data_IF_161024807716
#
_entry.id   IF_161024807716
#
_cell.length_a   1.000
_cell.length_b   1.000
_cell.length_c   1.000
_cell.angle_alpha   90.00
_cell.angle_beta   90.00
_cell.angle_gamma   90.00
#
_symmetry.space_group_name_H-M   'P 1'
#
loop_
_entity.id
_entity.type
_entity.pdbx_description
1 polymer ?
#
# COMPACT_ATOMS: atom_id res chain seq x y z
N UNK A 1 28.54 6.64 -2.03
CA UNK A 1 27.98 5.97 -3.02
C UNK A 1 26.30 6.10 -2.71
N UNK A 2 25.63 6.28 -3.59
CA UNK A 2 24.07 6.44 -3.86
C UNK A 2 24.07 4.47 -3.53
N UNK A 3 22.82 4.28 -2.77
CA UNK A 3 22.34 2.98 -2.19
C UNK A 3 21.25 2.97 -3.10
N UNK A 4 21.51 2.55 -4.24
CA UNK A 4 19.95 2.40 -5.04
C UNK A 4 19.56 0.82 -5.38
N UNK A 5 20.03 0.09 -5.39
CA UNK A 5 20.27 -1.55 -5.92
C UNK A 5 20.18 -2.64 -4.87
N UNK A 6 19.53 -3.82 -4.89
CA UNK A 6 19.91 -5.09 -3.91
C UNK A 6 21.11 -5.27 -3.22
N UNK A 7 22.21 -5.42 -4.38
CA UNK A 7 23.63 -5.41 -3.97
C UNK A 7 24.18 -4.29 -3.02
N UNK A 8 24.06 -3.08 -3.42
CA UNK A 8 24.20 -2.38 -2.47
C UNK A 8 23.55 -2.24 -1.13
N UNK A 9 21.93 -2.44 -0.73
CA UNK A 9 22.02 -2.82 0.57
C UNK A 9 22.33 -3.90 0.76
N UNK A 10 22.73 -5.07 0.42
CA UNK A 10 23.66 -6.24 0.66
C UNK A 10 24.75 -5.82 1.31
N UNK A 11 25.52 -5.23 0.67
CA UNK A 11 27.29 -4.74 1.01
C UNK A 11 27.07 -3.84 2.39
N UNK A 12 26.27 -3.12 2.54
CA UNK A 12 26.35 -1.97 3.46
C UNK A 12 25.80 -2.63 4.76
N UNK A 13 24.90 -3.38 4.77
CA UNK A 13 24.75 -4.27 5.88
C UNK A 13 25.76 -5.33 5.78
N UNK A 14 25.99 -5.86 5.23
CA UNK A 14 27.43 -6.78 5.39
C UNK A 14 28.58 -6.29 6.20
N UNK A 15 29.12 -5.36 5.60
CA UNK A 15 30.23 -4.15 6.31
C UNK A 15 29.71 -3.64 7.58
N UNK A 16 28.50 -3.63 8.13
CA UNK A 16 28.12 -3.24 9.17
C UNK A 16 27.74 -4.59 10.32
N UNK A 17 27.35 -5.53 9.68
CA UNK A 17 26.82 -6.51 10.62
C UNK A 17 27.70 -7.45 10.41
N UNK A 18 29.16 -7.71 9.56
CA UNK A 18 30.35 -9.06 9.51
C UNK A 18 29.36 -9.84 9.23
N UNK A 19 28.79 -9.70 8.38
CA UNK A 19 28.06 -11.16 7.37
C UNK A 19 28.77 -11.36 6.03
N UNK A 20 28.89 -12.72 5.59
CA UNK A 20 29.54 -13.60 4.98
C UNK A 20 28.24 -12.94 3.51
N UNK A 21 29.01 -12.60 2.44
CA UNK A 21 28.87 -12.17 0.83
C UNK A 21 28.96 -12.97 -0.05
N UNK A 22 29.50 -14.62 0.37
CA UNK A 22 29.40 -15.76 -0.34
C UNK A 22 28.30 -16.02 -1.27
N UNK A 23 28.11 -16.16 -2.63
CA UNK A 23 27.74 -16.22 -3.17
C UNK A 23 26.75 -17.29 -3.24
N UNK A 24 25.76 -17.84 -2.42
CA UNK A 24 24.54 -18.95 -2.30
C UNK A 24 25.20 -19.59 -1.52
N UNK A 25 25.75 -18.24 0.05
CA UNK A 25 25.76 -18.71 0.86
C UNK A 25 24.78 -18.39 1.99
N UNK A 26 24.36 -19.02 2.96
CA UNK A 26 23.18 -18.78 3.89
C UNK A 26 22.89 -17.36 4.10
N UNK A 27 23.72 -16.90 4.56
CA UNK A 27 23.93 -14.98 5.04
C UNK A 27 23.20 -14.65 3.70
N UNK A 28 23.98 -14.67 2.01
CA UNK A 28 23.51 -14.29 1.21
C UNK A 28 22.14 -14.61 0.58
N UNK A 29 22.01 -15.67 1.19
CA UNK A 29 20.32 -15.91 0.70
C UNK A 29 19.11 -15.38 1.48
N UNK A 30 19.52 -15.18 3.26
CA UNK A 30 19.28 -14.68 4.03
C UNK A 30 18.96 -12.90 3.90
N UNK A 31 19.98 -12.22 3.56
CA UNK A 31 19.76 -10.74 3.20
C UNK A 31 19.45 -10.58 1.55
N UNK A 32 18.89 -11.59 0.95
CA UNK A 32 18.18 -11.20 -0.56
C UNK A 32 16.64 -11.11 0.14
N UNK A 33 16.22 -12.13 1.16
CA UNK A 33 15.16 -12.05 1.49
C UNK A 33 14.24 -11.09 2.28
N UNK A 34 15.42 -10.56 3.01
CA UNK A 34 15.40 -9.27 3.93
C UNK A 34 15.32 -8.27 3.61
N UNK A 35 15.85 -8.34 2.09
CA UNK A 35 16.30 -6.85 0.92
C UNK A 35 14.40 -6.84 0.33
N UNK A 36 13.84 -8.09 -0.18
CA UNK A 36 12.82 -8.18 -0.59
C UNK A 36 11.60 -7.69 0.16
N UNK A 37 11.85 -8.13 1.42
CA UNK A 37 10.93 -7.96 2.54
C UNK A 37 10.68 -6.46 3.03
N UNK A 38 12.15 -6.06 2.99
CA UNK A 38 11.96 -4.19 3.00
C UNK A 38 10.94 -3.50 2.32
N UNK A 39 11.53 -3.91 1.17
CA UNK A 39 10.81 -2.99 -0.26
C UNK A 39 9.26 -3.44 -0.03
N UNK A 40 8.66 -4.70 -0.08
CA UNK A 40 7.47 -4.92 -0.20
C UNK A 40 6.76 -4.12 1.62
N UNK A 41 7.13 -4.65 3.33
CA UNK A 41 6.52 -3.54 3.73
C UNK A 41 6.99 -1.83 3.71
N UNK A 42 7.86 -1.39 3.49
CA UNK A 42 7.97 -0.65 2.86
C UNK A 42 7.06 0.40 2.11
N UNK A 43 6.71 -0.42 1.11
CA UNK A 43 5.45 0.35 -0.04
C UNK A 43 3.98 -0.07 0.77
N UNK A 44 3.52 -1.01 1.37
CA UNK A 44 2.87 -1.35 2.09
C UNK A 44 2.38 -0.48 3.28
N UNK A 45 3.55 0.18 3.92
CA UNK A 45 3.44 0.81 4.81
C UNK A 45 3.46 2.10 5.27
N UNK A 46 4.40 2.52 3.88
CA UNK A 46 3.98 4.22 3.34
C UNK A 46 3.09 4.59 2.48
N UNK A 47 3.27 3.62 1.50
CA UNK A 47 1.72 4.33 0.41
C UNK A 47 2.64 4.79 -0.89
N UNK A 48 4.02 4.98 -0.76
CA UNK A 48 5.13 5.45 -1.49
C UNK A 48 4.62 5.44 -3.08
N UNK A 49 4.12 4.44 -3.25
CA UNK A 49 3.55 4.65 -4.94
C UNK A 49 2.44 3.60 -4.61
N UNK A 50 1.24 4.63 -5.17
CA UNK A 50 -0.27 3.72 -6.18
C UNK A 50 -0.07 3.60 -7.40
N UNK A 51 -0.61 2.78 -7.92
CA UNK A 51 -0.72 2.35 -8.90
C UNK A 51 -2.10 2.44 -9.06
N UNK A 52 -2.78 2.50 -10.22
CA UNK A 52 -3.88 2.46 -10.52
C UNK A 52 -4.64 1.25 -11.73
N UNK A 53 -5.22 0.28 -11.21
CA UNK A 53 -5.48 -0.93 -11.92
C UNK A 53 -7.17 -1.16 -12.61
N UNK A 54 -7.42 -1.90 -13.42
CA UNK A 54 -9.00 -1.40 -13.62
C UNK A 54 -9.41 -3.27 -13.41
N UNK A 55 -10.21 -3.57 -13.03
CA UNK A 55 -11.19 -4.57 -12.76
C UNK A 55 -12.33 -4.56 -13.41
N UNK A 56 -12.46 -5.73 -14.11
CA UNK A 56 -14.00 -6.08 -15.25
C UNK A 56 -14.85 -6.49 -14.39
N UNK A 57 -16.02 -5.69 -14.50
CA UNK A 57 -17.36 -6.88 -13.57
C UNK A 57 -18.27 -7.55 -14.49
N UNK A 58 -18.49 -8.36 -14.31
CA UNK A 58 -19.58 -9.44 -14.62
C UNK A 58 -20.72 -9.17 -13.99
N UNK A 59 -21.99 -9.35 -14.89
CA UNK A 59 -23.47 -9.02 -13.91
C UNK A 59 -23.68 -9.86 -13.03
N UNK A 60 -24.20 -9.94 -12.00
CA UNK A 60 -24.70 -10.73 -11.03
C UNK A 60 -23.36 -11.42 -10.02
N UNK A 61 -22.30 -11.24 -10.64
CA UNK A 61 -21.02 -11.73 -10.03
C UNK A 61 -20.84 -10.17 -8.70
N UNK A 62 -20.17 -11.29 -7.47
CA UNK A 62 -19.77 -10.34 -6.30
C UNK A 62 -18.31 -10.50 -5.89
N UNK A 63 -18.24 -11.73 -6.57
CA UNK A 63 -16.47 -12.11 -5.97
C UNK A 63 -15.39 -12.16 -7.20
N UNK A 64 -14.52 -11.77 -6.72
CA UNK A 64 -12.94 -11.64 -7.68
C UNK A 64 -11.94 -12.20 -7.29
N UNK A 65 -11.33 -12.91 -7.74
CA UNK A 65 -9.74 -12.88 -7.41
C UNK A 65 -8.56 -11.64 -7.95
N UNK A 66 -8.30 -11.21 -6.82
CA UNK A 66 -7.23 -10.25 -6.76
C UNK A 66 -5.80 -10.13 -7.47
N UNK A 67 -5.31 -11.68 -7.32
CA UNK A 67 -3.81 -11.95 -7.75
C UNK A 67 -4.71 -12.26 -9.74
N UNK A 68 -6.02 -12.42 -10.14
CA UNK A 68 -5.70 -12.81 -11.74
C UNK A 68 -6.66 -11.45 -11.63
N UNK A 69 -7.04 -10.67 -11.70
CA UNK A 69 -7.97 -9.72 -11.76
C UNK A 69 -7.04 -8.22 -11.73
N UNK A 70 -6.12 -8.18 -10.74
CA UNK A 70 -5.40 -7.06 -10.57
C UNK A 70 -3.48 -7.63 -9.86
N UNK A 71 -3.25 -8.21 -10.93
CA UNK A 71 -1.95 -8.99 -10.37
C UNK A 71 -0.42 -7.54 -9.40
N UNK A 72 -0.98 -6.55 -10.16
CA UNK A 72 0.11 -5.62 -9.57
C UNK A 72 -0.30 -4.69 -8.73
N UNK A 73 -1.00 -5.23 -8.00
CA UNK A 73 -1.87 -4.55 -6.50
C UNK A 73 -1.45 -5.49 -5.31
N UNK A 74 -0.75 -5.20 -4.19
CA UNK A 74 -0.50 -5.32 -3.04
C UNK A 74 -2.11 -5.69 -2.16
N UNK A 75 -3.12 -4.58 -2.40
CA UNK A 75 -4.54 -4.74 -2.12
C UNK A 75 -5.08 -3.22 -2.31
N UNK A 76 -6.20 -3.09 -2.17
CA UNK A 76 -6.88 -1.92 -2.13
C UNK A 76 -6.96 -1.09 -1.08
N UNK A 77 -6.76 0.23 -1.87
CA UNK A 77 -7.14 1.09 -0.49
C UNK A 77 -8.34 2.19 -1.01
N UNK A 78 -8.17 2.24 -2.64
CA UNK A 78 -9.86 2.79 -2.47
C UNK A 78 -10.10 2.40 -4.45
N UNK A 79 -11.70 2.42 -4.46
CA UNK A 79 -12.15 1.91 -5.44
C UNK A 79 -13.29 2.81 -5.94
N UNK A 80 -13.13 2.61 -7.26
CA UNK A 80 -14.33 3.95 -7.96
C UNK A 80 -14.88 2.80 -9.08
N UNK A 81 -16.05 2.79 -8.95
CA UNK A 81 -16.95 2.83 -10.47
C UNK A 81 -17.22 3.16 -11.64
N UNK A 82 -17.56 2.93 -12.69
CA UNK A 82 -17.73 3.91 -13.85
C UNK A 82 -17.01 4.44 -14.48
N UNK A 83 -17.18 5.03 -15.50
CA UNK A 83 -16.08 5.74 -16.59
C UNK A 83 -16.42 7.51 -16.48
N UNK A 84 -15.15 8.10 -16.99
CA UNK A 84 -15.59 8.99 -16.76
C UNK A 84 -16.51 9.87 -15.98
N UNK A 85 -17.35 10.89 -16.34
CA UNK A 85 -18.12 11.71 -15.49
C UNK A 85 -18.95 11.25 -14.80
N UNK A 86 -19.14 9.89 -14.66
CA UNK A 86 -20.18 9.09 -14.35
C UNK A 86 -19.58 8.17 -13.20
N UNK A 87 -18.25 8.29 -12.85
CA UNK A 87 -17.55 7.73 -12.28
C UNK A 87 -17.81 8.02 -10.44
N UNK A 88 -18.00 7.09 -9.57
CA UNK A 88 -18.68 7.29 -8.00
C UNK A 88 -17.61 6.23 -7.34
N UNK A 89 -17.28 6.93 -5.92
CA UNK A 89 -16.08 6.44 -5.30
C UNK A 89 -17.01 5.17 -4.29
N UNK A 90 -16.97 3.91 -4.04
CA UNK A 90 -17.27 2.80 -3.71
C UNK A 90 -16.72 2.62 -2.40
N UNK A 91 -17.85 2.98 -1.09
CA UNK A 91 -17.33 2.66 0.37
C UNK A 91 -16.52 1.52 0.57
N UNK A 92 -15.82 1.40 1.46
CA UNK A 92 -14.91 0.31 2.02
C UNK A 92 -15.95 -0.07 3.05
N UNK A 93 -15.89 -1.63 3.19
CA UNK A 93 -16.36 -2.65 4.34
C UNK A 93 -15.30 -3.54 4.83
N UNK A 94 -15.76 -4.01 5.92
CA UNK A 94 -14.93 -5.11 6.27
C UNK A 94 -15.11 -6.34 5.79
N UNK A 95 -14.90 -7.32 6.03
CA UNK A 95 -15.30 -8.50 5.25
C UNK A 95 -16.52 -9.23 5.90
N UNK A 96 -16.31 -8.65 7.28
CA UNK A 96 -17.24 -9.29 8.46
C UNK A 96 -18.48 -8.79 7.68
N UNK A 97 -18.80 -7.50 8.12
CA UNK A 97 -19.77 -6.61 7.58
C UNK A 97 -20.38 -6.40 5.91
N UNK A 98 -19.20 -7.25 5.07
CA UNK A 98 -19.89 -7.45 3.91
C UNK A 98 -20.87 -8.41 3.62
N UNK A 99 -20.62 -9.45 4.85
CA UNK A 99 -20.94 -11.12 4.69
C UNK A 99 -23.09 -10.67 5.81
N UNK A 100 -23.31 -9.91 6.20
CA UNK A 100 -24.04 -9.16 6.92
C UNK A 100 -24.70 -8.63 5.64
N UNK A 101 -24.61 -7.67 5.13
CA UNK A 101 -24.99 -7.00 4.16
C UNK A 101 -25.38 -8.03 3.30
N UNK A 102 -24.76 -8.93 3.07
CA UNK A 102 -25.38 -10.13 2.01
C UNK A 102 -26.42 -10.83 2.62
N UNK A 103 -26.47 -10.85 3.62
CA UNK A 103 -27.34 -11.89 4.46
C UNK A 103 -28.88 -10.91 4.47
N UNK A 104 -28.82 -9.62 4.72
CA UNK A 104 -29.68 -8.87 5.00
C UNK A 104 -30.57 -8.21 4.32
N UNK A 105 -29.95 -7.84 3.47
CA UNK A 105 -30.32 -6.76 2.58
C UNK A 105 -30.62 -7.00 0.70
N UNK A 106 -31.06 -7.50 0.39
CA UNK A 106 -32.18 -7.79 -0.91
C UNK A 106 -32.23 -7.19 -1.86
N UNK A 107 -31.91 -6.09 -1.50
CA UNK A 107 -32.28 -4.87 -2.57
C UNK A 107 -31.03 -4.76 -3.87
N UNK A 108 -31.59 -4.93 -5.22
CA UNK A 108 -31.01 -4.59 -5.99
C UNK A 108 -30.32 -3.12 -6.42
N UNK A 109 -29.71 -2.16 -5.73
CA UNK A 109 -28.79 -1.06 -6.01
C UNK A 109 -27.77 -1.21 -7.00
N UNK A 110 -27.41 0.16 -7.17
CA UNK A 110 -26.31 -0.49 -7.67
C UNK A 110 -25.05 -0.61 -7.19
N UNK A 111 -24.33 -1.73 -7.62
CA UNK A 111 -23.15 -1.37 -6.22
C UNK A 111 -22.08 -0.53 -6.14
N UNK A 112 -22.16 -0.15 -4.45
CA UNK A 112 -21.68 0.87 -3.24
C UNK A 112 -20.90 0.30 -2.81
N UNK A 113 -20.60 -0.87 -2.39
CA UNK A 113 -19.51 -0.98 -1.22
C UNK A 113 -18.95 -2.06 -2.01
N UNK A 114 -17.44 -2.06 -1.35
CA UNK A 114 -16.62 -3.34 -1.34
C UNK A 114 -15.90 -4.13 -0.29
N UNK A 115 -15.29 -4.92 -0.12
CA UNK A 115 -14.53 -5.40 0.67
C UNK A 115 -13.30 -5.68 -0.09
N UNK A 116 -12.03 -5.89 0.42
CA UNK A 116 -10.81 -6.38 0.28
C UNK A 116 -10.10 -7.06 1.18
N UNK A 117 -9.86 -8.59 1.15
CA UNK A 117 -8.87 -9.24 2.01
C UNK A 117 -8.19 -10.32 1.37
N UNK A 118 -6.78 -10.32 1.37
CA UNK A 118 -6.58 -11.71 0.98
C UNK A 118 -6.15 -11.59 -0.62
N UNK A 119 -6.64 -12.80 -1.46
CA UNK A 119 -7.02 -12.59 -2.78
C UNK A 119 -8.30 -12.40 -3.14
N UNK A 120 -9.08 -11.95 -2.07
CA UNK A 120 -10.39 -11.83 -2.51
C UNK A 120 -11.08 -10.54 -2.61
N UNK A 121 -11.94 -9.95 -3.40
CA UNK A 121 -12.31 -8.66 -3.99
C UNK A 121 -13.49 -8.88 -3.99
N UNK A 122 -14.78 -8.35 -3.00
CA UNK A 122 -16.06 -8.45 -3.02
C UNK A 122 -16.43 -7.08 -3.15
N UNK A 123 -17.77 -7.07 -4.11
CA UNK A 123 -18.32 -6.14 -4.19
C UNK A 123 -20.04 -6.25 -3.77
N UNK A 124 -20.81 -5.12 -3.54
CA UNK A 124 -21.94 -4.89 -2.97
C UNK A 124 -23.04 -3.84 -3.05
N UNK A 125 -24.14 -4.25 -4.17
CA UNK A 125 -25.22 -5.07 -4.71
C UNK A 125 -24.30 -5.54 -5.61
N UNK A 126 -24.60 -6.83 -6.33
CA UNK A 126 -23.77 -7.44 -7.24
C UNK A 126 -24.15 -6.31 -8.54
N UNK A 127 -23.08 -6.12 -9.61
CA UNK A 127 -23.32 -5.49 -10.36
C UNK A 127 -24.59 -5.65 -11.75
N UNK A 128 -25.54 -5.06 -12.15
CA UNK A 128 -27.14 -5.61 -12.97
C UNK A 128 -26.39 -6.15 -13.99
N UNK A 129 -25.05 -5.14 -14.51
CA UNK A 129 -24.57 -5.41 -16.13
C UNK A 129 -22.74 -5.07 -15.43
N UNK A 130 -22.73 -5.76 -16.66
CA UNK A 130 -21.28 -5.25 -17.13
C UNK A 130 -20.99 -3.93 -16.88
N UNK A 131 -19.47 -3.52 -16.03
CA UNK A 131 -19.16 -2.38 -15.71
C UNK A 131 -17.86 -2.82 -15.45
N UNK A 132 -16.74 -1.35 -15.13
CA UNK A 132 -15.74 -1.37 -15.36
C UNK A 132 -15.29 -0.56 -13.79
N UNK A 133 -14.00 -1.39 -12.55
CA UNK A 133 -13.91 -0.70 -11.38
C UNK A 133 -12.64 -0.43 -11.87
N UNK A 134 -12.35 0.74 -11.30
CA UNK A 134 -10.67 1.65 -11.14
C UNK A 134 -10.39 1.64 -9.35
N UNK A 135 -9.42 0.64 -9.60
CA UNK A 135 -8.70 0.32 -7.97
C UNK A 135 -7.36 1.40 -8.05
N UNK A 136 -7.43 1.49 -6.63
CA UNK A 136 -5.64 2.09 -6.60
C UNK A 136 -5.47 1.59 -4.94
N UNK A 137 -3.93 1.03 -5.25
CA UNK A 137 -3.45 0.35 -4.10
C UNK A 137 -2.27 0.29 -4.21
N UNK A 138 -1.28 -0.06 -2.74
CA UNK A 138 0.52 -0.08 -3.61
C UNK A 138 0.44 -0.89 -4.26
N UNK A 139 1.76 -0.42 -5.44
CA UNK A 139 2.08 -1.27 -6.00
C UNK A 139 3.14 -2.74 -5.69
N UNK A 140 2.61 -3.97 -6.01
CA UNK A 140 3.45 -5.16 -5.77
C UNK A 140 4.62 -5.20 -6.68
N UNK A 141 5.51 -5.03 -6.74
CA UNK A 141 7.06 -4.99 -6.91
C UNK A 141 7.23 -6.19 -7.30
N UNK A 142 7.88 -6.57 -8.51
CA UNK A 142 8.53 -7.52 -8.90
C UNK A 142 9.77 -7.84 -8.14
N UNK A 143 9.65 -9.18 -7.59
CA UNK A 143 10.87 -9.87 -6.83
C UNK A 143 12.27 -10.24 -7.57
N UNK A 144 13.18 -9.13 -7.25
CA UNK A 144 14.54 -9.31 -7.65
C UNK A 144 15.14 -10.56 -7.96
N UNK A 145 15.81 -10.35 -8.70
CA UNK A 145 16.27 -11.60 -9.36
C UNK A 145 17.88 -11.58 -9.43
N UNK A 146 17.94 -10.43 -9.62
CA UNK A 146 19.88 -10.09 -9.45
C UNK A 146 20.13 -8.93 -8.64
N UNK A 147 21.39 -9.16 -7.81
CA UNK A 147 21.84 -7.67 -7.08
C UNK A 147 22.44 -6.21 -7.76
N UNK A 148 21.93 -6.77 -9.23
CA UNK A 148 21.85 -5.34 -10.06
C UNK A 148 20.29 -4.74 -10.42
N UNK A 149 19.33 -5.10 -9.25
CA UNK A 149 18.32 -5.12 -9.43
C UNK A 149 18.22 -3.69 -8.80
N UNK A 150 17.70 -2.63 -9.42
CA UNK A 150 17.39 -1.16 -8.77
C UNK A 150 15.89 -1.07 -8.00
N UNK A 151 15.83 -0.65 -7.50
CA UNK A 151 14.36 -0.71 -5.98
C UNK A 151 13.79 0.72 -6.61
N UNK A 152 14.55 1.87 -7.43
CA UNK A 152 14.31 3.07 -7.95
C UNK A 152 13.41 3.20 -9.25
N UNK A 153 13.70 1.88 -9.61
CA UNK A 153 13.09 1.62 -11.07
C UNK A 153 11.44 0.98 -10.55
N UNK A 154 10.35 1.58 -11.45
CA UNK A 154 9.09 1.38 -11.24
C UNK A 154 8.97 -0.05 -11.36
N UNK A 155 9.27 -1.36 -11.97
CA UNK A 155 9.13 -2.78 -11.55
C UNK A 155 9.30 -3.25 -9.96
N UNK A 156 10.50 -2.96 -9.49
CA UNK A 156 10.90 -3.21 -7.82
C UNK A 156 10.70 -2.74 -6.99
N UNK A 157 9.31 -1.28 -7.26
CA UNK A 157 9.00 -0.96 -6.17
C UNK A 157 9.09 0.67 -6.34
N UNK A 158 9.89 1.40 -7.36
CA UNK A 158 9.72 2.91 -7.75
C UNK A 158 9.89 4.09 -6.10
N UNK A 159 10.72 2.82 -5.45
CA UNK A 159 11.55 4.01 -4.01
C UNK A 159 12.26 5.14 -4.04
N UNK A 160 11.95 6.06 -3.97
CA UNK A 160 13.43 7.21 -4.33
C UNK A 160 14.56 6.64 -3.51
N UNK A 161 15.50 6.85 -4.08
CA UNK A 161 16.87 6.46 -3.33
C UNK A 161 17.22 7.04 -1.66
N UNK A 162 16.57 8.17 -1.61
CA UNK A 162 16.87 9.17 -0.52
C UNK A 162 15.74 8.23 0.88
N UNK A 163 15.23 7.13 0.53
CA UNK A 163 14.37 6.38 1.73
C UNK A 163 15.31 4.81 1.89
N UNK A 164 16.74 5.22 1.43
CA UNK A 164 17.55 3.62 0.90
C UNK A 164 17.97 3.33 3.11
N UNK A 165 17.48 4.50 3.63
CA UNK A 165 17.90 4.45 5.11
C UNK A 165 17.01 3.38 6.07
N UNK A 166 15.63 3.85 5.38
CA UNK A 166 14.19 3.20 5.91
C UNK A 166 14.56 1.81 5.54
N UNK A 167 15.01 0.92 4.08
CA UNK A 167 14.98 -0.37 3.84
C UNK A 167 16.22 -0.55 4.46
N UNK A 168 17.64 -0.13 4.85
CA UNK A 168 18.61 -0.55 5.47
C UNK A 168 18.19 -1.13 7.12
N UNK A 169 17.39 -0.02 7.49
CA UNK A 169 16.87 0.11 9.04
C UNK A 169 15.84 -0.99 9.56
N UNK A 170 14.93 -1.64 8.16
CA UNK A 170 14.46 -3.18 8.23
C UNK A 170 15.17 -3.96 8.32
N UNK A 171 16.28 -4.08 7.59
CA UNK A 171 17.24 -5.37 7.02
C UNK A 171 18.10 -5.49 8.61
N UNK A 172 18.48 -4.07 9.35
CA UNK A 172 19.27 -4.58 10.05
C UNK A 172 18.71 -4.79 11.33
N UNK A 173 16.97 -4.44 10.94
CA UNK A 173 16.49 -5.38 12.18
C UNK A 173 16.14 -6.88 12.25
N UNK A 174 16.18 -7.20 11.03
CA UNK A 174 16.32 -8.79 10.66
C UNK A 174 17.18 -9.64 10.91
N UNK A 175 18.47 -8.76 10.91
CA UNK A 175 20.02 -9.16 11.23
C UNK A 175 20.14 -9.26 12.62
N UNK A 176 19.47 -8.44 13.38
CA UNK A 176 19.56 -8.07 14.69
C UNK A 176 18.69 -9.86 15.54
N UNK A 177 17.30 -10.12 14.91
CA UNK A 177 16.49 -10.82 14.82
C UNK A 177 17.39 -12.47 14.94
N UNK A 178 17.90 -12.17 13.74
CA UNK A 178 18.84 -13.59 13.30
C UNK A 178 20.07 -13.93 13.93
N UNK A 179 20.86 -13.36 14.59
CA UNK A 179 22.01 -12.87 15.44
C UNK A 179 22.33 -11.57 16.49
N UNK A 180 22.07 -11.43 17.72
CA UNK A 180 21.95 -10.09 18.05
C UNK A 180 23.35 -9.86 19.14
N UNK A 181 24.08 -10.45 18.55
CA UNK A 181 25.74 -10.34 18.92
C UNK A 181 26.32 -9.63 18.06
N UNK A 182 25.56 -9.70 16.86
CA UNK A 182 26.58 -8.78 15.89
C UNK A 182 25.97 -7.58 15.50
N UNK A 183 25.10 -7.15 16.27
CA UNK A 183 24.85 -5.97 16.54
C UNK A 183 25.27 -4.70 17.85
N UNK A 184 25.36 -3.55 17.72
CA UNK A 184 24.81 -2.65 19.41
C UNK A 184 23.99 -2.20 20.06
N UNK A 185 22.96 -2.91 19.55
CA UNK A 185 21.33 -2.52 19.86
C UNK A 185 20.50 -4.00 19.49
N UNK A 186 19.62 -4.21 20.69
CA UNK A 186 18.36 -5.11 20.69
C UNK A 186 17.50 -5.12 19.33
N UNK A 187 16.94 -6.02 19.05
CA UNK A 187 15.98 -6.12 17.96
C UNK A 187 14.78 -5.18 17.76
N UNK A 188 14.58 -4.85 19.15
CA UNK A 188 13.59 -3.94 19.57
C UNK A 188 14.07 -2.26 19.43
N UNK A 189 15.08 -2.10 20.26
CA UNK A 189 15.67 -0.64 19.29
C UNK A 189 15.81 -0.61 17.87
N UNK A 190 16.24 -1.86 17.31
CA UNK A 190 16.12 -1.41 15.77
C UNK A 190 14.89 -1.29 15.17
N UNK A 191 14.04 -2.56 15.76
CA UNK A 191 12.82 -2.42 15.47
C UNK A 191 11.87 -0.69 15.45
N UNK A 192 12.61 0.04 16.55
CA UNK A 192 12.09 1.15 16.66
C UNK A 192 12.55 2.55 15.93
N UNK A 193 14.07 2.20 15.70
CA UNK A 193 14.76 2.67 14.56
C UNK A 193 13.87 2.92 13.38
N UNK A 194 13.17 1.46 12.82
CA UNK A 194 12.60 1.39 11.51
C UNK A 194 11.20 2.08 11.52
N UNK A 195 10.92 1.82 12.23
CA UNK A 195 9.17 2.71 12.93
C UNK A 195 9.40 4.34 12.56
N UNK A 196 10.61 4.86 13.50
CA UNK A 196 10.91 6.13 13.05
C UNK A 196 11.45 6.51 11.59
N UNK A 197 11.91 5.73 11.07
CA UNK A 197 12.08 5.94 9.17
C UNK A 197 10.84 5.64 8.61
N UNK A 198 10.34 5.21 8.71
CA UNK A 198 8.79 4.72 8.43
C UNK A 198 7.80 6.04 8.55
N UNK A 199 7.89 6.65 9.58
CA UNK A 199 7.45 8.02 10.14
C UNK A 199 7.64 9.38 9.28
N UNK A 200 9.14 9.36 8.88
CA UNK A 200 9.66 10.04 7.91
C UNK A 200 9.56 9.91 6.91
N UNK A 201 9.55 8.90 6.53
CA UNK A 201 8.69 8.58 5.27
C UNK A 201 7.70 8.93 4.85
N UNK A 202 6.83 8.32 5.33
CA UNK A 202 5.35 8.98 5.38
C UNK A 202 4.77 10.54 5.35
N UNK A 203 5.54 11.32 6.48
CA UNK A 203 5.38 12.55 6.34
C UNK A 203 6.05 13.16 5.55
N UNK A 204 7.05 12.69 4.45
CA UNK A 204 7.87 13.21 3.30
C UNK A 204 6.90 13.11 2.13
N UNK A 205 6.01 11.87 2.00
CA UNK A 205 5.12 11.40 1.18
C UNK A 205 3.89 12.43 1.00
N UNK A 206 3.49 12.70 2.30
CA UNK A 206 1.90 13.52 2.64
C UNK A 206 2.82 14.70 2.27
N UNK A 207 3.73 15.49 2.07
CA UNK A 207 4.05 16.73 1.85
C UNK A 207 4.25 17.20 0.39
N UNK A 208 4.79 15.72 -0.62
CA UNK A 208 4.65 15.56 -1.56
C UNK A 208 3.53 15.58 -2.51
N UNK A 209 2.76 14.72 -2.01
CA UNK A 209 1.33 14.39 -2.50
C UNK A 209 0.49 15.36 -2.40
N UNK A 210 0.58 16.33 -1.41
CA UNK A 210 -0.16 17.40 -1.66
C UNK A 210 0.03 18.68 -2.53
N UNK A 211 1.20 18.42 -3.57
CA UNK A 211 1.95 18.84 -4.41
C UNK A 211 1.86 18.47 -5.74
N UNK A 212 1.30 16.97 -5.85
CA UNK A 212 1.35 16.03 -7.30
C UNK A 212 0.33 15.93 -7.91
N UNK A 213 -0.98 16.05 -7.64
CA UNK A 213 -2.26 15.78 -8.16
C UNK A 213 -3.17 17.10 -8.26
N UNK A 214 -2.88 17.80 -8.68
CA UNK A 214 -3.87 18.60 -9.77
C UNK A 214 -4.74 17.57 -10.41
N UNK A 215 -6.02 17.27 -9.39
CA UNK A 215 -7.24 16.52 -10.21
C UNK A 215 -7.90 15.52 -9.26
N UNK A 216 -7.27 15.29 -8.23
CA UNK A 216 -7.75 14.27 -7.16
C UNK A 216 -8.34 14.97 -5.98
N UNK A 217 -9.52 16.15 -6.27
CA UNK A 217 -10.41 16.61 -5.30
C UNK A 217 -10.96 15.69 -4.59
N UNK A 218 -10.78 14.95 -3.34
CA UNK A 218 -11.75 14.42 -3.27
C UNK A 218 -13.17 15.07 -2.43
N UNK A 219 -14.10 14.46 -3.85
CA UNK A 219 -15.34 15.93 -3.58
C UNK A 219 -16.09 14.79 -2.75
N UNK A 220 -15.41 14.77 -1.13
CA UNK A 220 -16.84 14.51 -0.20
C UNK A 220 -17.22 15.70 -0.42
N UNK A 221 -18.31 16.18 -0.54
CA UNK A 221 -19.81 17.00 -0.34
C UNK A 221 -19.17 17.78 1.31
N UNK A 222 -18.91 18.47 1.95
CA UNK A 222 -18.70 18.76 3.14
C UNK A 222 -20.13 19.32 3.33
N UNK A 223 -21.03 18.52 3.98
CA UNK A 223 -22.42 18.40 4.15
C UNK A 223 -22.66 19.41 5.85
N UNK A 224 -21.72 20.29 6.07
CA UNK A 224 -21.70 20.45 7.47
C UNK A 224 -22.12 22.10 6.69
N UNK A 225 -23.74 22.60 6.22
CA UNK A 225 -24.18 23.60 6.12
C UNK A 225 -23.82 24.48 7.60
N UNK A 226 -23.45 25.74 7.81
CA UNK A 226 -23.60 26.37 8.61
C UNK A 226 -25.05 26.31 9.26
N UNK A 227 -26.45 25.88 9.99
CA UNK A 227 -26.66 26.54 10.38
C UNK A 227 -26.82 28.09 10.70
N UNK A 228 -27.67 28.67 9.28
CA UNK A 228 -28.41 30.33 9.91
C UNK A 228 -29.12 29.86 11.15
N UNK A 229 -27.90 30.13 12.18
CA UNK A 229 -29.37 30.65 13.08
C UNK A 229 -30.31 31.95 13.14
N UNK A 230 -31.37 32.28 12.53
CA UNK A 230 -32.32 33.20 12.76
C UNK A 230 -32.63 33.19 14.22
N UNK A 231 -31.84 34.40 14.73
CA UNK A 231 -32.41 34.95 15.54
C UNK A 231 -32.89 36.10 15.16
N UNK A 232 -34.27 35.84 14.76
CA UNK A 232 -35.40 37.11 15.17
C UNK A 232 -36.10 37.24 16.70
N UNK A 233 -35.59 37.62 17.67
CA UNK A 233 -36.27 38.22 18.42
C UNK A 233 -37.29 39.26 17.92
N UNK A 234 -38.98 38.99 18.42
CA UNK A 234 -39.39 40.54 18.28
C UNK A 234 -39.59 41.46 19.25
N UNK A 235 -39.11 43.17 19.14
CA UNK A 235 -39.48 43.77 19.96
C UNK A 235 -40.67 43.69 20.06
N UNK A 236 -40.52 44.19 21.50
CA UNK A 236 -42.29 44.73 22.90
C UNK A 236 -42.51 46.09 22.11
#
# INVERSE_FOLDING_TARGET
MAVATRGDLKRHLAAEVGLDLTVSGLEDLLMNDWAQDAIWDFIIQTRVRLVQSTLNLSAGQEDYSMATAVPNVLGVTEAFIGTGTNRYGLERISMAEMMDWRRTNSTLDRTRKYAAEGDLFMVYPSPSSANVITLYGPLKPTPFAADGDNFTTSQYGGIPAHHNTALLAYMRWRAGIYDEKRLPHTPDQLRQFYELELSRARRRNRRMGGRAMPGLRTGYPNTSSPGTRNDSYPPD
#
